data_IF_382602489298
#
_entry.id   IF_382602489298
#
_cell.length_a   1.000
_cell.length_b   1.000
_cell.length_c   1.000
_cell.angle_alpha   90.00
_cell.angle_beta   90.00
_cell.angle_gamma   90.00
#
_symmetry.space_group_name_H-M   'P 1'
#
loop_
_entity.id
_entity.type
_entity.pdbx_description
1 polymer ?
#
# COMPACT_ATOMS: atom_id res chain seq x y z
N UNK A 1 7.33 30.46 -3.00
CA UNK A 1 6.24 29.72 -2.74
C UNK A 1 5.29 29.51 -3.93
N UNK A 2 6.09 28.46 -4.97
CA UNK A 2 5.92 27.82 -6.27
C UNK A 2 5.09 26.62 -6.39
N UNK A 3 3.65 26.96 -6.56
CA UNK A 3 2.75 25.70 -6.61
C UNK A 3 2.93 25.66 -8.67
N UNK A 4 2.95 24.26 -9.34
CA UNK A 4 2.77 24.30 -10.48
C UNK A 4 3.95 23.94 -11.39
N UNK A 5 4.17 23.39 -12.56
CA UNK A 5 3.78 21.94 -12.88
C UNK A 5 4.77 21.60 -13.63
N UNK A 6 4.93 20.61 -13.30
CA UNK A 6 5.65 19.36 -14.50
C UNK A 6 4.87 18.23 -14.63
N UNK A 7 4.74 18.57 -15.64
CA UNK A 7 3.69 17.26 -16.45
C UNK A 7 4.18 16.07 -16.50
N UNK A 8 3.82 14.65 -16.23
CA UNK A 8 3.92 13.79 -17.33
C UNK A 8 2.93 13.21 -18.02
N UNK A 9 3.31 13.35 -19.21
CA UNK A 9 2.52 13.52 -20.58
C UNK A 9 2.16 11.51 -20.60
N UNK A 10 1.33 10.92 -20.45
CA UNK A 10 1.37 9.18 -20.91
C UNK A 10 -0.13 9.18 -21.96
N UNK A 11 0.06 9.43 -22.64
CA UNK A 11 -0.90 9.13 -23.49
C UNK A 11 -0.95 7.26 -23.87
N UNK A 12 -1.93 7.08 -22.98
CA UNK A 12 -2.26 5.71 -22.70
C UNK A 12 -3.60 5.45 -23.66
N UNK A 13 -3.37 4.46 -24.45
CA UNK A 13 -4.22 4.20 -26.01
C UNK A 13 -4.51 2.90 -25.24
N UNK A 14 -6.01 3.09 -24.45
CA UNK A 14 -6.66 1.51 -23.92
C UNK A 14 -7.88 1.86 -24.74
N UNK A 15 -7.97 0.76 -25.18
CA UNK A 15 -9.60 0.35 -26.68
C UNK A 15 -10.85 0.56 -25.27
N UNK A 16 -11.71 1.81 -25.28
CA UNK A 16 -13.41 1.18 -25.11
C UNK A 16 -13.52 -0.04 -24.04
N UNK A 17 -13.52 0.89 -22.82
CA UNK A 17 -15.12 0.96 -22.44
C UNK A 17 -14.92 2.05 -21.09
N UNK A 18 -15.25 3.10 -20.83
CA UNK A 18 -15.96 4.15 -20.09
C UNK A 18 -15.30 4.06 -18.34
N UNK A 19 -15.59 5.67 -17.86
CA UNK A 19 -15.02 5.99 -16.58
C UNK A 19 -13.49 5.71 -15.90
N UNK A 20 -12.74 6.24 -16.52
CA UNK A 20 -11.46 6.49 -15.90
C UNK A 20 -11.36 7.98 -15.75
N UNK A 21 -12.06 8.08 -14.68
CA UNK A 21 -12.12 9.71 -14.06
C UNK A 21 -10.78 10.01 -12.99
N UNK A 22 -10.53 11.58 -13.40
CA UNK A 22 -8.87 11.63 -12.76
C UNK A 22 -8.61 11.78 -12.09
N UNK A 23 -9.42 11.50 -10.37
CA UNK A 23 -9.39 11.52 -9.45
C UNK A 23 -9.14 9.70 -9.00
N UNK A 24 -8.89 9.14 -9.98
CA UNK A 24 -8.57 7.40 -9.94
C UNK A 24 -7.41 7.53 -10.79
N UNK A 25 -6.85 8.00 -11.48
CA UNK A 25 -5.17 8.43 -12.07
C UNK A 25 -4.58 8.50 -10.67
N UNK A 26 -4.54 9.43 -9.94
CA UNK A 26 -4.24 10.11 -8.87
C UNK A 26 -3.99 8.66 -7.82
N UNK A 27 -4.96 8.04 -8.43
CA UNK A 27 -5.16 6.86 -7.23
C UNK A 27 -4.19 5.86 -7.09
N UNK A 28 -3.83 5.31 -8.76
CA UNK A 28 -3.02 4.64 -9.37
C UNK A 28 -1.64 4.70 -8.78
N UNK A 29 -1.02 6.23 -8.96
CA UNK A 29 0.31 6.99 -8.57
C UNK A 29 0.73 6.52 -7.12
N UNK A 30 -0.22 6.33 -6.24
CA UNK A 30 0.57 6.10 -4.73
C UNK A 30 0.58 4.70 -4.59
N UNK A 31 -0.07 3.82 -4.64
CA UNK A 31 -0.44 2.32 -4.50
C UNK A 31 0.95 1.25 -5.33
N UNK A 32 1.06 2.26 -6.78
CA UNK A 32 2.51 1.88 -6.99
C UNK A 32 3.48 2.18 -6.63
N UNK A 33 3.78 3.80 -6.36
CA UNK A 33 4.99 3.87 -4.79
C UNK A 33 4.87 3.14 -3.80
N UNK A 34 4.08 2.75 -3.11
CA UNK A 34 4.00 2.21 -2.15
C UNK A 34 4.66 0.48 -2.53
N UNK A 35 4.03 -0.46 -3.29
CA UNK A 35 4.37 -1.51 -3.93
C UNK A 35 6.05 -1.59 -4.17
N UNK A 36 6.21 -0.47 -4.93
CA UNK A 36 8.17 -0.06 -5.31
C UNK A 36 8.68 0.36 -4.01
N UNK A 37 7.84 0.73 -3.23
CA UNK A 37 8.87 1.50 -1.75
C UNK A 37 8.99 -0.15 -0.68
N UNK A 38 8.11 -0.77 -0.72
CA UNK A 38 8.33 -2.48 -0.38
C UNK A 38 9.08 -3.02 -0.99
N UNK A 39 8.97 -3.50 -2.25
CA UNK A 39 9.75 -4.29 -3.36
C UNK A 39 11.53 -3.30 -3.86
N UNK A 40 11.10 -2.40 -3.45
CA UNK A 40 12.87 -2.19 -3.36
C UNK A 40 14.18 -2.20 -2.61
N UNK A 41 13.57 -2.60 -1.28
CA UNK A 41 14.57 -3.48 0.16
C UNK A 41 14.53 -4.65 -0.61
N UNK A 42 14.17 -5.83 -1.37
CA UNK A 42 14.90 -6.67 -2.04
C UNK A 42 16.35 -6.87 -2.13
N UNK A 43 16.79 -6.09 -2.46
CA UNK A 43 18.45 -5.81 -3.07
C UNK A 43 19.69 -5.46 -1.96
N UNK A 44 18.70 -5.76 -0.09
CA UNK A 44 19.73 -5.44 0.83
C UNK A 44 20.00 -6.85 1.75
N UNK A 45 21.01 -6.32 1.93
CA UNK A 45 21.93 -7.96 2.56
C UNK A 45 20.59 -9.17 3.45
N UNK A 46 20.82 -10.10 4.00
CA UNK A 46 19.76 -10.87 3.69
C UNK A 46 19.43 -10.63 5.72
N UNK A 47 20.18 -10.08 6.57
CA UNK A 47 20.15 -10.03 7.90
C UNK A 47 19.40 -8.82 7.85
N UNK A 48 19.86 -7.49 7.05
CA UNK A 48 18.71 -6.31 7.12
C UNK A 48 17.81 -6.17 6.39
N UNK A 49 17.68 -6.85 5.76
CA UNK A 49 16.36 -7.25 4.93
C UNK A 49 15.26 -7.79 5.41
N UNK A 50 15.69 -8.97 6.42
CA UNK A 50 14.92 -9.20 7.90
C UNK A 50 14.27 -7.93 8.54
N UNK A 51 15.64 -7.34 9.07
CA UNK A 51 15.15 -6.05 9.92
C UNK A 51 14.39 -5.05 9.47
N UNK A 52 14.06 -4.58 7.94
CA UNK A 52 13.36 -4.11 7.32
C UNK A 52 12.06 -4.32 7.40
N UNK A 53 12.12 -5.65 7.02
CA UNK A 53 10.48 -6.35 6.62
C UNK A 53 9.77 -6.12 8.01
N UNK A 54 10.17 -6.81 8.56
CA UNK A 54 9.59 -6.33 10.10
C UNK A 54 9.57 -5.29 10.64
N UNK A 55 10.29 -3.92 10.49
CA UNK A 55 9.76 -2.48 10.53
C UNK A 55 8.51 -2.58 9.86
N UNK A 56 8.60 -2.75 8.66
CA UNK A 56 7.28 -2.01 7.56
C UNK A 56 6.13 -2.59 8.06
N UNK A 57 6.50 -4.23 8.81
CA UNK A 57 5.08 -4.74 9.42
C UNK A 57 4.29 -4.12 10.25
N UNK A 58 4.92 -3.92 11.12
CA UNK A 58 5.29 -3.13 12.58
C UNK A 58 4.55 -1.92 12.65
N UNK A 59 4.98 -1.18 11.21
CA UNK A 59 4.55 0.16 10.70
C UNK A 59 3.41 0.19 10.39
N UNK A 60 2.90 -0.98 9.48
CA UNK A 60 1.30 -1.43 8.87
C UNK A 60 0.30 -1.32 9.96
N UNK A 61 1.02 -2.99 10.58
CA UNK A 61 0.06 -2.99 11.79
C UNK A 61 -0.05 -2.09 12.87
N UNK A 62 1.18 -1.36 13.21
CA UNK A 62 0.22 -0.17 14.36
C UNK A 62 -0.59 0.86 13.64
N UNK A 63 -0.44 1.03 12.44
CA UNK A 63 -1.35 2.05 11.65
C UNK A 63 -2.34 1.64 11.60
N UNK A 64 -2.66 0.20 11.09
CA UNK A 64 -4.26 -0.21 10.85
C UNK A 64 -4.92 -0.30 12.21
N UNK A 65 -4.19 -0.74 13.59
CA UNK A 65 -4.90 -0.67 14.48
C UNK A 65 -4.90 0.61 15.21
N UNK A 66 -4.19 1.72 14.71
CA UNK A 66 -4.74 3.25 15.33
C UNK A 66 -6.16 3.47 14.51
N UNK A 67 -5.99 3.66 13.13
CA UNK A 67 -7.02 3.92 12.25
C UNK A 67 -7.94 3.46 12.42
N UNK A 68 -7.86 1.70 12.62
CA UNK A 68 -9.37 1.37 12.17
C UNK A 68 -10.08 0.60 13.75
N UNK A 69 -9.12 0.49 14.59
CA UNK A 69 -9.27 0.04 15.64
C UNK A 69 -8.93 -2.11 15.83
N UNK A 70 -8.63 -2.28 17.11
CA UNK A 70 -7.76 -3.58 17.09
C UNK A 70 -9.29 -4.69 16.07
N UNK A 71 -10.74 -4.53 16.43
CA UNK A 71 -11.35 -5.23 16.12
C UNK A 71 -11.70 -5.33 14.65
N UNK A 72 -11.01 -4.49 13.62
CA UNK A 72 -11.28 -3.87 12.86
C UNK A 72 -9.76 -4.87 11.79
N UNK A 73 -8.62 -4.21 12.63
CA UNK A 73 -7.55 -5.42 12.37
C UNK A 73 -7.11 -6.58 12.20
N UNK A 74 -7.88 -7.20 13.06
CA UNK A 74 -8.77 -8.85 13.10
C UNK A 74 -8.82 -9.42 12.59
N UNK A 75 -10.02 -8.48 12.00
CA UNK A 75 -10.79 -8.71 10.93
C UNK A 75 -10.05 -8.87 9.48
N UNK A 76 -9.50 -8.23 9.06
CA UNK A 76 -8.22 -7.58 8.06
C UNK A 76 -7.61 -9.10 8.28
N UNK A 77 -7.03 -9.46 9.48
CA UNK A 77 -5.99 -10.35 9.41
C UNK A 77 -6.39 -11.65 8.97
N UNK A 78 -7.92 -12.16 9.66
CA UNK A 78 -8.86 -13.01 9.36
C UNK A 78 -9.02 -13.46 7.93
N UNK A 79 -9.63 -12.60 6.96
CA UNK A 79 -9.84 -12.23 5.87
C UNK A 79 -8.23 -12.71 5.18
N UNK A 80 -7.42 -11.78 5.16
CA UNK A 80 -5.99 -12.28 4.36
C UNK A 80 -6.19 -13.83 4.33
N UNK A 81 -6.02 -14.45 5.59
CA UNK A 81 -5.87 -15.89 5.90
C UNK A 81 -6.43 -16.80 5.36
N UNK A 82 -7.95 -16.38 5.27
CA UNK A 82 -8.92 -17.16 5.18
C UNK A 82 -9.20 -17.01 3.50
N UNK A 83 -9.29 -15.94 2.70
CA UNK A 83 -9.51 -15.75 1.18
C UNK A 83 -8.33 -15.28 0.18
N UNK A 84 -6.70 -15.19 0.82
CA UNK A 84 -5.78 -15.06 0.42
C UNK A 84 -4.78 -16.27 0.49
N UNK A 85 -5.08 -17.07 1.71
CA UNK A 85 -3.87 -17.54 2.24
C UNK A 85 -2.55 -16.84 2.82
N UNK A 86 -2.53 -15.55 2.86
CA UNK A 86 -1.57 -14.90 3.08
C UNK A 86 -1.65 -14.17 4.49
N UNK A 87 -0.74 -14.78 5.32
CA UNK A 87 -0.49 -14.21 6.40
C UNK A 87 0.16 -12.86 6.25
N UNK A 88 -0.43 -12.13 7.67
CA UNK A 88 -0.14 -10.70 7.63
C UNK A 88 1.19 -10.63 7.83
N UNK A 89 1.97 -11.24 8.32
CA UNK A 89 3.30 -11.13 8.76
C UNK A 89 4.33 -11.54 6.97
N UNK A 90 3.36 -11.58 6.05
CA UNK A 90 3.78 -11.93 4.44
C UNK A 90 3.81 -10.67 3.47
N UNK A 91 2.83 -10.14 4.32
CA UNK A 91 2.18 -8.90 3.05
C UNK A 91 3.54 -8.34 2.45
N UNK A 92 4.36 -7.59 3.27
CA UNK A 92 5.36 -7.17 2.42
C UNK A 92 6.23 -8.04 1.68
N UNK A 93 5.79 -9.37 1.56
CA UNK A 93 6.28 -10.18 0.49
C UNK A 93 5.79 -10.31 -0.62
N UNK A 94 4.25 -10.07 -0.37
CA UNK A 94 3.36 -9.93 -1.05
C UNK A 94 2.36 -9.04 -1.30
N UNK A 95 2.95 -7.54 -1.41
CA UNK A 95 2.12 -6.23 -1.14
C UNK A 95 1.03 -6.06 -2.05
N UNK A 96 0.63 -6.72 -3.13
CA UNK A 96 -0.02 -6.59 -4.43
C UNK A 96 -1.53 -7.20 -3.87
N UNK A 97 -1.13 -8.32 -3.36
CA UNK A 97 -2.08 -9.44 -2.54
C UNK A 97 -2.70 -8.75 -1.02
N UNK A 98 -2.32 -8.17 -0.43
CA UNK A 98 -2.28 -7.20 0.36
C UNK A 98 -3.51 -5.94 0.25
N UNK A 99 -2.50 -5.32 -0.94
CA UNK A 99 -3.68 -3.81 -1.55
C UNK A 99 -5.21 -4.34 -2.00
N UNK A 100 -5.04 -5.88 -3.08
CA UNK A 100 -6.27 -6.16 -3.50
C UNK A 100 -6.98 -6.78 -2.31
N UNK A 101 -6.73 -7.50 -1.41
CA UNK A 101 -7.62 -7.93 -0.19
C UNK A 101 -7.97 -6.66 0.74
N UNK A 102 -7.57 -5.89 0.95
CA UNK A 102 -8.04 -4.22 1.43
C UNK A 102 -8.89 -3.34 0.41
N UNK A 103 -8.69 -3.47 -0.58
CA UNK A 103 -9.83 -3.30 -1.61
C UNK A 103 -11.19 -3.97 -1.62
N UNK A 104 -11.11 -5.39 -1.42
CA UNK A 104 -12.31 -6.32 -1.64
C UNK A 104 -12.99 -5.79 -0.14
N UNK A 105 -12.32 -5.35 1.15
CA UNK A 105 -13.04 -5.20 2.36
C UNK A 105 -13.36 -3.63 2.48
N UNK A 106 -12.73 -2.82 1.71
CA UNK A 106 -12.96 -1.46 1.89
C UNK A 106 -13.52 -0.98 0.80
N UNK A 107 -13.44 -1.61 -0.32
CA UNK A 107 -13.66 -0.72 -1.74
C UNK A 107 -12.86 0.53 -2.14
N UNK A 108 -13.42 1.50 -2.75
CA UNK A 108 -12.92 2.41 -3.08
C UNK A 108 -12.33 3.13 -1.97
N UNK A 109 -12.85 2.95 -0.53
CA UNK A 109 -12.17 3.73 0.84
C UNK A 109 -10.81 3.36 1.21
N UNK A 110 -9.90 1.97 0.06
CA UNK A 110 -9.12 1.58 0.71
C UNK A 110 -7.78 2.30 0.71
N UNK A 111 -8.49 3.71 -0.46
CA UNK A 111 -7.09 4.42 -0.99
C UNK A 111 -6.64 5.57 0.26
N UNK A 112 -7.94 6.07 1.32
CA UNK A 112 -7.43 6.45 2.35
C UNK A 112 -6.44 5.66 3.49
N UNK A 113 -6.64 4.48 3.26
CA UNK A 113 -5.86 3.53 4.73
C UNK A 113 -4.71 3.55 3.68
N UNK A 114 -4.43 3.63 2.48
CA UNK A 114 -2.85 3.42 1.70
C UNK A 114 -2.19 4.91 1.60
N UNK A 115 -2.88 5.73 1.78
CA UNK A 115 -2.42 7.31 2.01
C UNK A 115 -2.23 6.91 3.37
N UNK A 116 -2.23 6.72 4.15
CA UNK A 116 -2.19 6.83 5.56
C UNK A 116 -0.83 5.85 6.19
N UNK A 117 -0.86 5.04 5.33
CA UNK A 117 0.18 3.99 5.42
C UNK A 117 1.54 4.77 4.78
N UNK A 118 1.27 4.88 3.76
CA UNK A 118 2.16 5.56 2.91
C UNK A 118 3.38 6.89 3.78
N UNK A 119 2.55 7.40 3.80
CA UNK A 119 2.53 8.71 5.19
C UNK A 119 3.27 8.43 6.60
N UNK A 120 3.06 7.25 6.95
CA UNK A 120 3.45 6.56 7.94
C UNK A 120 5.04 6.24 7.76
N UNK A 121 5.45 5.61 6.82
CA UNK A 121 6.36 4.71 6.19
C UNK A 121 7.21 5.96 5.56
N UNK A 122 6.99 7.07 5.33
CA UNK A 122 7.40 8.24 4.80
C UNK A 122 8.00 8.82 6.43
N UNK A 123 7.60 9.19 7.07
CA UNK A 123 7.45 10.06 7.89
C UNK A 123 8.91 9.11 9.29
N UNK A 124 8.15 7.99 9.17
CA UNK A 124 9.47 6.88 9.96
C UNK A 124 10.69 6.54 9.37
N UNK A 125 10.62 6.52 8.10
CA UNK A 125 12.06 6.57 6.66
C UNK A 125 12.74 7.76 6.55
N UNK A 126 13.64 8.20 7.78
CA UNK A 126 14.48 9.10 7.65
C UNK A 126 15.17 8.29 6.98
N UNK A 127 15.80 8.54 5.61
CA UNK A 127 16.27 8.15 5.25
C UNK A 127 18.01 9.25 5.56
#
# INVERSE_FOLDING_TARGET
MNILTESCNYQINISNDNYFNAKNIKLCVERKILIDLIKMHEKVFAQEKLSFENALINIIESKLQETLGDAVFQAIKNYLEEKFSLKFNDIVKKPEEFFIALEKIFGKSVCTIEKLILKEIQGKAKF
#
